data_IF_736062226474
#
_entry.id   IF_736062226474
#
_cell.length_a   1.000
_cell.length_b   1.000
_cell.length_c   1.000
_cell.angle_alpha   90.00
_cell.angle_beta   90.00
_cell.angle_gamma   90.00
#
_symmetry.space_group_name_H-M   'P 1'
#
loop_
_entity.id
_entity.type
_entity.pdbx_description
1 polymer ?
#
# COMPACT_ATOMS: atom_id res chain seq x y z
N UNK A 1 23.52 2.25 -16.99
CA UNK A 1 23.96 2.40 -15.01
C UNK A 1 25.16 2.02 -15.19
N UNK A 2 25.87 2.27 -14.54
CA UNK A 2 27.10 2.05 -13.64
C UNK A 2 26.85 0.31 -13.32
N UNK A 3 27.57 -0.51 -13.55
CA UNK A 3 27.72 -1.92 -13.19
C UNK A 3 28.41 -1.78 -11.45
N UNK A 4 27.80 -2.55 -10.09
CA UNK A 4 28.65 -2.19 -8.91
C UNK A 4 30.26 -1.74 -9.08
N UNK A 5 30.54 -0.53 -8.38
CA UNK A 5 31.99 -0.11 -8.86
C UNK A 5 32.55 0.24 -9.80
N UNK A 6 31.68 0.85 -10.73
CA UNK A 6 31.77 1.81 -11.86
C UNK A 6 31.08 2.93 -11.85
N UNK A 7 32.11 3.95 -11.22
CA UNK A 7 31.79 5.66 -11.00
C UNK A 7 33.37 5.93 -11.12
N UNK A 8 33.18 7.42 -12.02
CA UNK A 8 34.13 8.35 -12.09
C UNK A 8 34.93 8.32 -11.17
N UNK A 9 36.41 8.99 -10.66
CA UNK A 9 37.34 8.79 -9.60
C UNK A 9 36.72 9.87 -9.04
N UNK A 10 36.77 9.50 -7.87
CA UNK A 10 36.07 10.17 -6.28
C UNK A 10 37.33 10.53 -5.69
N UNK A 11 36.88 11.51 -5.05
CA UNK A 11 38.22 12.50 -4.08
C UNK A 11 38.71 11.07 -3.42
N UNK A 12 39.76 10.76 -2.19
CA UNK A 12 40.64 9.85 -1.92
C UNK A 12 39.89 9.85 -0.68
N UNK A 13 39.33 11.04 -0.07
CA UNK A 13 38.46 10.98 1.19
C UNK A 13 37.56 9.85 0.98
N UNK A 14 36.78 9.92 0.16
CA UNK A 14 35.53 8.88 -0.37
C UNK A 14 35.78 7.51 -0.59
N UNK A 15 36.85 7.44 -1.83
CA UNK A 15 37.13 6.59 -2.07
C UNK A 15 37.81 5.33 -1.16
N UNK A 16 39.05 5.97 -0.16
CA UNK A 16 39.22 5.09 0.60
C UNK A 16 38.64 4.08 1.86
N UNK A 17 36.94 4.67 1.96
CA UNK A 17 35.91 4.31 2.71
C UNK A 17 35.37 3.30 1.78
N UNK A 18 35.27 3.77 0.63
CA UNK A 18 34.32 2.87 -0.42
C UNK A 18 35.49 1.79 -0.84
N UNK A 19 36.89 1.52 -0.49
CA UNK A 19 37.41 0.39 -0.91
C UNK A 19 37.01 -0.73 -0.45
N UNK A 20 36.20 -0.69 0.93
CA UNK A 20 35.57 -2.07 1.41
C UNK A 20 34.52 -1.72 0.58
N UNK A 21 33.92 -3.05 -0.02
CA UNK A 21 32.75 -3.52 -0.44
C UNK A 21 31.55 -4.37 -0.12
N UNK A 22 32.04 -3.86 1.96
CA UNK A 22 30.76 -4.55 2.61
C UNK A 22 30.36 -3.34 2.83
N UNK A 23 30.21 -1.92 2.91
CA UNK A 23 30.06 -0.75 2.90
C UNK A 23 29.16 -0.34 2.11
N UNK A 24 27.76 -0.25 2.80
CA UNK A 24 26.78 -0.09 1.95
C UNK A 24 26.39 1.58 1.87
N UNK A 25 26.95 2.55 2.93
CA UNK A 25 26.04 3.13 3.02
C UNK A 25 27.60 4.47 3.66
N UNK A 26 27.44 5.52 3.71
CA UNK A 26 28.59 6.34 4.04
C UNK A 26 27.61 7.81 4.90
N UNK A 27 27.91 7.88 6.12
CA UNK A 27 27.39 9.32 6.57
C UNK A 27 28.57 9.88 7.49
N UNK A 28 28.64 11.60 6.35
CA UNK A 28 29.65 12.64 7.43
C UNK A 28 28.21 13.64 7.49
N UNK A 29 28.70 14.11 8.71
CA UNK A 29 27.98 15.48 9.47
C UNK A 29 29.07 16.02 9.95
N UNK A 30 28.89 17.81 9.89
CA UNK A 30 29.45 18.46 10.31
C UNK A 30 29.55 18.50 11.64
N UNK A 31 30.98 18.64 12.29
CA UNK A 31 31.31 18.21 13.81
C UNK A 31 31.33 17.07 13.86
N UNK A 32 31.01 16.12 13.36
CA UNK A 32 31.49 14.44 13.90
C UNK A 32 32.39 13.62 13.05
N UNK A 33 32.88 12.37 13.82
CA UNK A 33 33.23 11.33 12.56
C UNK A 33 32.61 10.35 11.52
N UNK A 34 32.91 10.01 10.58
CA UNK A 34 32.56 9.30 9.52
C UNK A 34 32.31 8.11 10.47
N UNK A 35 30.81 8.32 9.64
CA UNK A 35 29.98 6.35 10.45
C UNK A 35 29.59 6.03 8.82
N UNK A 36 29.92 4.38 8.98
CA UNK A 36 29.68 3.39 7.87
C UNK A 36 28.33 2.77 8.13
N UNK A 37 27.41 2.34 7.38
CA UNK A 37 26.88 1.20 7.16
C UNK A 37 27.82 0.00 6.79
N UNK A 38 27.84 -1.25 7.15
CA UNK A 38 28.42 -2.51 6.81
C UNK A 38 27.92 -3.68 7.20
N UNK A 39 28.14 -4.75 6.45
CA UNK A 39 27.71 -5.84 6.57
C UNK A 39 26.58 -6.75 6.22
N UNK A 40 26.22 -8.10 5.81
CA UNK A 40 25.23 -8.37 4.78
C UNK A 40 23.78 -7.61 4.87
N UNK A 41 22.77 -8.02 3.92
CA UNK A 41 21.58 -7.30 4.13
C UNK A 41 20.83 -7.30 5.12
N UNK A 42 21.08 -8.59 5.75
CA UNK A 42 20.25 -9.40 6.67
C UNK A 42 20.81 -8.69 8.04
N UNK A 43 21.80 -8.09 8.52
CA UNK A 43 22.55 -8.08 9.38
C UNK A 43 23.78 -6.81 9.25
N UNK A 44 22.92 -5.65 9.37
CA UNK A 44 23.60 -4.33 8.80
C UNK A 44 23.85 -3.93 10.29
N UNK A 45 25.12 -3.33 10.78
CA UNK A 45 26.19 -2.70 11.51
C UNK A 45 26.23 -1.09 11.66
N UNK A 46 25.65 -0.35 12.15
CA UNK A 46 26.14 1.01 12.02
C UNK A 46 27.54 1.48 13.00
N UNK A 47 29.09 1.15 12.19
CA UNK A 47 30.26 1.76 12.46
C UNK A 47 30.69 2.85 12.48
N UNK A 48 31.23 3.78 13.86
CA UNK A 48 32.01 4.61 13.72
C UNK A 48 33.45 4.14 12.96
N UNK A 49 34.19 4.95 12.09
CA UNK A 49 35.19 5.01 11.68
C UNK A 49 36.55 6.18 12.45
N UNK A 50 37.09 5.30 12.65
CA UNK A 50 38.50 6.20 13.00
C UNK A 50 39.20 7.33 12.52
N UNK A 51 38.41 8.21 11.72
CA UNK A 51 38.95 8.89 10.86
C UNK A 51 38.82 10.29 11.58
N UNK A 52 39.19 11.15 10.84
CA UNK A 52 39.12 12.61 11.46
C UNK A 52 37.88 13.25 11.19
N UNK A 53 37.62 14.60 12.27
CA UNK A 53 36.13 14.87 12.47
C UNK A 53 36.33 15.44 11.00
N UNK A 54 34.89 15.87 10.61
CA UNK A 54 34.46 16.54 9.31
C UNK A 54 33.48 17.41 10.07
N UNK A 55 34.74 18.63 9.14
CA UNK A 55 33.91 20.02 9.39
C UNK A 55 33.13 20.77 8.24
N UNK A 56 32.41 21.90 8.21
CA UNK A 56 31.67 22.33 7.69
C UNK A 56 32.70 22.95 6.32
N UNK A 57 33.54 23.11 6.36
CA UNK A 57 34.50 23.08 4.98
C UNK A 57 35.02 21.81 4.47
N UNK A 58 35.45 21.11 5.14
CA UNK A 58 35.48 19.62 4.17
C UNK A 58 34.24 19.55 3.43
N UNK A 59 33.10 19.40 4.18
CA UNK A 59 32.03 18.89 3.93
C UNK A 59 31.32 19.50 2.50
N UNK A 60 31.76 21.37 2.36
CA UNK A 60 31.00 22.24 1.13
C UNK A 60 32.37 21.70 -0.01
N UNK A 61 33.38 21.97 0.44
CA UNK A 61 34.37 21.43 -0.61
C UNK A 61 34.49 20.27 -1.15
N UNK A 62 33.99 18.77 -0.32
CA UNK A 62 33.57 18.04 -1.17
C UNK A 62 32.32 17.67 -1.93
N UNK A 63 31.42 18.52 -1.55
CA UNK A 63 29.57 18.75 -2.32
C UNK A 63 30.18 19.72 -3.53
N UNK A 64 31.30 20.38 -3.56
CA UNK A 64 31.73 20.80 -5.28
C UNK A 64 32.30 19.92 -5.98
N UNK A 65 33.61 19.78 -4.99
CA UNK A 65 33.98 18.76 -5.74
C UNK A 65 33.15 17.58 -6.83
N UNK A 66 32.21 16.48 -6.19
CA UNK A 66 31.28 16.21 -6.35
C UNK A 66 30.38 16.47 -7.86
N UNK A 67 29.97 17.80 -7.54
CA UNK A 67 29.42 18.13 -8.30
C UNK A 67 30.39 18.65 -10.14
N UNK A 68 31.36 18.92 -9.23
CA UNK A 68 32.72 19.04 -10.79
C UNK A 68 32.74 17.65 -11.05
N UNK A 69 32.90 16.73 -10.55
CA UNK A 69 32.85 15.18 -11.24
C UNK A 69 31.60 15.09 -11.81
N UNK A 70 30.76 15.26 -11.59
CA UNK A 70 29.05 14.86 -12.36
C UNK A 70 29.13 16.20 -13.98
N UNK A 71 30.13 17.39 -13.94
CA UNK A 71 30.03 18.12 -15.18
C UNK A 71 31.25 17.88 -15.77
N UNK A 72 32.61 17.43 -15.63
CA UNK A 72 33.40 16.53 -15.85
C UNK A 72 33.23 15.49 -16.79
N UNK A 73 31.86 14.76 -16.25
CA UNK A 73 31.58 12.82 -16.55
C UNK A 73 30.21 13.45 -17.63
N UNK A 74 30.09 14.92 -17.87
CA UNK A 74 28.56 14.87 -18.68
C UNK A 74 28.43 14.21 -19.62
N UNK A 75 29.24 13.68 -19.83
CA UNK A 75 29.10 12.61 -21.51
C UNK A 75 28.34 11.13 -21.07
N UNK A 76 28.43 10.69 -19.50
CA UNK A 76 27.85 9.69 -18.89
C UNK A 76 26.69 9.73 -18.55
N UNK A 77 26.07 8.92 -19.12
CA UNK A 77 24.23 8.94 -18.58
C UNK A 77 23.94 8.88 -16.98
N UNK A 78 24.97 8.01 -16.45
CA UNK A 78 24.65 7.92 -14.81
C UNK A 78 25.72 9.15 -13.97
N UNK A 79 25.99 9.91 -14.47
CA UNK A 79 26.35 11.18 -13.98
C UNK A 79 25.43 12.60 -13.77
N UNK A 80 24.50 12.99 -12.69
CA UNK A 80 23.60 13.70 -12.98
C UNK A 80 23.26 13.93 -11.58
N UNK A 81 22.58 15.30 -11.59
CA UNK A 81 22.08 16.22 -10.38
C UNK A 81 20.86 15.74 -10.78
N UNK A 82 19.88 14.64 -9.18
CA UNK A 82 18.52 14.53 -9.58
C UNK A 82 17.50 15.28 -9.24
N UNK A 83 18.21 16.03 -8.17
CA UNK A 83 17.44 17.03 -6.96
C UNK A 83 18.36 18.18 -7.06
N UNK A 84 17.67 19.40 -7.15
CA UNK A 84 18.82 20.76 -6.40
C UNK A 84 17.43 21.56 -5.67
N UNK A 85 17.69 21.61 -4.58
CA UNK A 85 16.24 22.43 -3.77
C UNK A 85 17.73 23.47 -2.88
N UNK A 86 16.40 24.35 -2.54
CA UNK A 86 16.90 25.25 -1.63
C UNK A 86 17.38 24.26 0.07
N UNK A 87 18.86 24.24 0.23
CA UNK A 87 19.39 23.25 1.40
C UNK A 87 19.30 22.05 1.39
N UNK A 88 19.20 21.02 -0.29
CA UNK A 88 19.47 20.26 -0.72
C UNK A 88 19.65 19.93 -1.65
N UNK A 89 20.93 19.00 -2.10
CA UNK A 89 21.12 18.15 -3.46
C UNK A 89 20.99 16.98 -3.23
N UNK A 90 20.55 16.17 -4.42
CA UNK A 90 20.70 14.84 -4.71
C UNK A 90 21.28 14.50 -6.34
N UNK A 91 22.35 13.58 -5.92
CA UNK A 91 23.17 13.62 -7.27
C UNK A 91 23.30 12.05 -7.59
N UNK A 92 23.45 11.38 -8.76
CA UNK A 92 23.90 10.38 -9.28
C UNK A 92 24.95 10.55 -9.77
N UNK A 93 25.97 9.65 -9.32
CA UNK A 93 27.55 9.79 -9.71
C UNK A 93 27.92 8.17 -9.79
N UNK A 94 27.71 7.88 -11.11
CA UNK A 94 28.12 6.19 -11.44
C UNK A 94 27.10 5.20 -11.10
N UNK A 95 27.73 4.63 -9.88
CA UNK A 95 26.63 3.38 -9.03
C UNK A 95 26.00 4.00 -7.76
N UNK A 96 26.72 5.20 -7.38
CA UNK A 96 26.56 6.03 -6.04
C UNK A 96 25.52 7.05 -5.93
N UNK A 97 24.67 6.64 -5.35
CA UNK A 97 23.72 7.72 -4.95
C UNK A 97 24.22 8.92 -3.38
N UNK A 98 24.20 9.63 -3.68
CA UNK A 98 24.69 11.29 -2.99
C UNK A 98 24.00 12.29 -2.27
N UNK A 99 23.17 12.22 -1.27
CA UNK A 99 22.53 13.47 -0.90
C UNK A 99 23.38 14.02 -0.20
N UNK A 100 23.63 15.76 -0.46
CA UNK A 100 23.56 16.90 0.76
C UNK A 100 22.89 17.96 1.48
N UNK A 101 22.84 18.11 2.57
CA UNK A 101 21.90 18.84 2.86
C UNK A 101 22.04 19.67 3.54
N UNK A 102 21.85 20.72 3.62
CA UNK A 102 22.34 22.27 4.62
C UNK A 102 21.08 23.26 5.49
N UNK A 103 21.77 24.04 5.95
CA UNK A 103 20.86 24.74 6.43
C UNK A 103 20.51 25.76 5.54
N UNK A 104 19.06 25.92 6.02
CA UNK A 104 17.76 25.90 6.62
C UNK A 104 17.11 24.62 6.93
N UNK A 105 17.83 23.91 5.99
CA UNK A 105 16.66 22.45 5.60
C UNK A 105 16.86 21.11 6.79
N UNK A 106 18.40 20.99 6.94
CA UNK A 106 18.91 20.63 8.08
C UNK A 106 19.14 21.34 9.33
N UNK A 107 20.15 20.83 10.26
CA UNK A 107 20.15 21.49 11.16
C UNK A 107 22.00 21.70 11.56
N UNK A 108 22.62 20.70 10.28
CA UNK A 108 23.70 20.89 10.33
C UNK A 108 24.19 20.56 8.54
N UNK A 109 25.85 20.91 8.08
CA UNK A 109 25.95 20.39 6.77
C UNK A 109 26.46 18.74 7.23
N UNK A 110 25.55 18.09 6.09
CA UNK A 110 25.49 16.38 6.11
C UNK A 110 25.56 15.72 4.83
N UNK A 111 26.49 14.77 4.33
CA UNK A 111 26.71 14.31 2.94
C UNK A 111 26.43 13.11 3.49
N UNK A 112 25.38 11.81 2.54
CA UNK A 112 25.07 10.57 2.74
C UNK A 112 25.29 9.88 1.12
N UNK A 113 26.41 9.10 1.07
CA UNK A 113 26.67 8.05 -0.39
C UNK A 113 25.85 6.94 0.12
N UNK A 114 25.10 6.88 -1.13
CA UNK A 114 24.32 5.03 -0.80
C UNK A 114 25.13 4.68 -2.01
N UNK A 115 25.64 3.17 -1.74
CA UNK A 115 25.49 1.98 -2.85
C UNK A 115 24.63 1.21 -2.63
N UNK A 116 23.67 0.99 -4.26
CA UNK A 116 22.81 0.23 -4.77
C UNK A 116 23.78 -1.38 -4.04
N UNK A 117 22.56 -2.08 -2.91
CA UNK A 117 23.24 -3.55 -2.45
C UNK A 117 22.29 -4.44 -3.27
N UNK A 118 22.61 -5.17 -4.25
CA UNK A 118 22.22 -6.70 -4.78
C UNK A 118 21.21 -6.14 -5.87
N UNK A 119 21.38 -6.68 -7.25
CA UNK A 119 20.43 -7.09 -8.05
C UNK A 119 20.16 -8.24 -7.89
N UNK A 120 19.06 -8.63 -7.79
CA UNK A 120 18.11 -9.99 -7.65
C UNK A 120 18.00 -10.32 -8.73
N UNK A 121 17.90 -11.77 -9.34
CA UNK A 121 17.45 -11.96 -10.73
C UNK A 121 16.07 -12.34 -10.60
N UNK A 122 15.35 -12.22 -11.55
CA UNK A 122 14.26 -13.52 -11.32
C UNK A 122 13.68 -14.59 -11.24
N UNK A 123 14.96 -15.26 -11.67
CA UNK A 123 14.74 -16.70 -11.11
C UNK A 123 15.09 -17.28 -9.30
N UNK A 124 15.96 -16.04 -8.74
CA UNK A 124 16.13 -15.84 -7.51
C UNK A 124 14.67 -16.51 -6.72
N UNK A 125 13.59 -15.75 -7.64
CA UNK A 125 12.14 -16.00 -6.93
C UNK A 125 11.27 -17.34 -6.97
N UNK A 126 12.17 -17.78 -7.54
CA UNK A 126 11.46 -19.43 -8.03
C UNK A 126 10.26 -19.17 -8.50
N UNK A 127 9.55 -18.84 -8.89
CA UNK A 127 8.70 -18.26 -9.66
C UNK A 127 7.83 -19.29 -10.69
N UNK A 128 6.94 -20.17 -10.80
CA UNK A 128 6.13 -20.79 -10.98
C UNK A 128 5.89 -20.78 -13.08
N UNK A 129 5.88 -21.35 -13.90
CA UNK A 129 6.18 -20.61 -15.05
C UNK A 129 5.13 -19.82 -15.85
N UNK A 130 3.71 -20.44 -14.82
CA UNK A 130 2.61 -20.11 -15.72
C UNK A 130 2.74 -18.35 -14.77
N UNK A 131 3.42 -17.97 -14.08
CA UNK A 131 3.17 -16.83 -13.30
C UNK A 131 4.42 -15.65 -14.12
N UNK A 132 5.86 -16.40 -14.51
CA UNK A 132 6.73 -16.24 -15.19
C UNK A 132 5.72 -15.29 -16.73
N UNK A 133 5.16 -16.53 -17.46
CA UNK A 133 4.37 -16.60 -18.57
C UNK A 133 3.55 -15.22 -18.25
N UNK A 134 2.93 -15.42 -17.24
CA UNK A 134 2.00 -14.06 -17.28
C UNK A 134 2.58 -12.37 -17.41
N UNK A 135 3.61 -12.64 -16.47
CA UNK A 135 4.48 -11.46 -16.15
C UNK A 135 5.37 -11.40 -17.75
N UNK A 136 5.46 -12.13 -18.59
CA UNK A 136 6.00 -11.65 -20.02
C UNK A 136 4.87 -11.48 -21.08
N UNK A 137 3.36 -10.69 -20.48
CA UNK A 137 2.51 -10.98 -21.21
C UNK A 137 2.22 -9.68 -21.71
N UNK A 138 2.68 -8.75 -22.47
CA UNK A 138 2.51 -6.95 -22.47
C UNK A 138 0.84 -6.79 -22.71
N UNK A 139 -0.49 -7.50 -23.06
CA UNK A 139 -1.32 -7.68 -22.77
C UNK A 139 -2.08 -7.51 -21.10
N UNK A 140 -1.03 -7.67 -19.98
CA UNK A 140 -1.25 -8.00 -18.83
C UNK A 140 -0.97 -6.73 -18.00
N UNK A 141 -1.61 -6.43 -17.25
CA UNK A 141 -1.42 -4.94 -15.90
C UNK A 141 -1.32 -5.97 -14.62
N UNK A 142 -0.14 -5.43 -13.97
CA UNK A 142 0.42 -6.11 -13.07
C UNK A 142 0.77 -5.28 -12.44
N UNK A 143 0.09 -5.20 -10.67
CA UNK A 143 0.91 -4.60 -9.20
C UNK A 143 1.51 -5.48 -8.51
N UNK A 144 2.51 -4.80 -8.23
CA UNK A 144 3.67 -5.43 -7.16
C UNK A 144 3.30 -4.92 -5.44
N UNK A 145 2.49 -5.14 -4.74
CA UNK A 145 2.53 -4.12 -3.71
C UNK A 145 2.82 -4.43 -2.23
N UNK A 146 2.92 -4.25 -1.84
CA UNK A 146 3.37 -4.84 -0.19
C UNK A 146 3.81 -3.26 0.67
N UNK A 147 4.38 -3.40 1.60
CA UNK A 147 4.94 -2.52 2.81
C UNK A 147 6.08 -1.83 2.54
N UNK A 148 6.13 -0.82 2.92
CA UNK A 148 7.67 -0.10 2.64
C UNK A 148 8.74 -0.98 3.11
N UNK A 149 9.78 -1.05 2.80
CA UNK A 149 10.66 -2.03 2.63
C UNK A 149 10.34 -3.29 2.44
N UNK A 150 9.42 -3.80 1.87
CA UNK A 150 9.18 -5.34 1.63
C UNK A 150 9.52 -6.08 0.35
N UNK A 151 11.05 -5.33 -0.10
CA UNK A 151 11.28 -5.98 -1.71
C UNK A 151 10.88 -5.54 -2.99
N UNK A 152 9.78 -4.56 -2.76
CA UNK A 152 8.61 -4.66 -4.28
C UNK A 152 9.76 -4.23 -5.10
N UNK A 153 10.55 -2.59 -4.67
CA UNK A 153 11.31 -2.11 -6.05
C UNK A 153 11.89 -3.25 -6.62
N UNK A 154 12.78 -3.84 -5.78
CA UNK A 154 14.08 -4.69 -5.88
C UNK A 154 13.50 -6.12 -7.13
N UNK A 155 11.92 -6.72 -6.61
CA UNK A 155 10.88 -7.35 -7.73
C UNK A 155 11.05 -6.81 -8.93
N UNK A 156 10.59 -5.44 -8.40
CA UNK A 156 9.74 -4.64 -9.91
C UNK A 156 11.45 -4.22 -10.81
N UNK A 157 12.93 -4.31 -9.75
CA UNK A 157 13.88 -4.41 -11.29
C UNK A 157 14.45 -5.99 -11.59
N UNK A 158 13.64 -6.98 -11.20
CA UNK A 158 14.43 -8.18 -11.58
C UNK A 158 13.15 -8.28 -12.52
N UNK A 159 12.11 -7.73 -12.35
CA UNK A 159 10.97 -8.17 -13.69
C UNK A 159 12.04 -7.62 -14.67
N UNK A 160 11.97 -5.59 -14.46
CA UNK A 160 12.82 -5.38 -15.70
C UNK A 160 13.73 -5.99 -16.57
N UNK A 161 14.46 -6.43 -16.01
CA UNK A 161 15.98 -6.92 -16.61
C UNK A 161 15.22 -8.71 -16.81
N UNK A 162 14.25 -9.30 -16.40
CA UNK A 162 14.28 -10.35 -17.20
C UNK A 162 13.43 -10.10 -18.45
N UNK A 163 12.56 -9.25 -18.40
CA UNK A 163 11.88 -8.91 -19.80
C UNK A 163 13.33 -7.83 -20.98
N UNK A 164 13.93 -7.04 -20.75
CA UNK A 164 15.10 -6.92 -21.37
C UNK A 164 15.38 -7.49 -22.11
N UNK A 165 16.32 -8.57 -20.75
CA UNK A 165 17.70 -9.81 -21.06
C UNK A 165 16.99 -10.64 -21.39
N UNK A 166 15.93 -11.64 -21.55
CA UNK A 166 15.57 -13.06 -21.85
C UNK A 166 14.81 -12.39 -23.02
N UNK A 167 13.04 -11.90 -22.52
CA UNK A 167 12.34 -11.82 -23.48
C UNK A 167 12.86 -11.01 -24.72
N UNK A 168 13.82 -10.04 -24.94
CA UNK A 168 14.27 -8.61 -25.41
C UNK A 168 13.30 -7.53 -25.87
N UNK A 169 12.29 -8.28 -24.89
CA UNK A 169 11.34 -6.78 -25.26
C UNK A 169 11.96 -4.92 -24.84
N UNK A 170 11.41 -4.28 -25.26
CA UNK A 170 11.53 -2.79 -25.15
C UNK A 170 10.85 -2.43 -23.64
N UNK A 171 11.75 -2.58 -22.55
CA UNK A 171 11.07 -1.90 -21.44
C UNK A 171 11.83 -0.21 -21.00
N UNK A 172 10.55 0.62 -20.40
CA UNK A 172 11.42 1.55 -20.01
C UNK A 172 10.37 1.78 -18.51
N UNK A 173 11.00 3.00 -17.83
CA UNK A 173 10.61 2.91 -16.81
C UNK A 173 9.40 4.68 -16.45
N UNK A 174 8.85 4.48 -15.41
CA UNK A 174 8.47 6.01 -15.13
C UNK A 174 8.86 5.95 -13.52
N UNK A 175 9.43 7.09 -12.73
CA UNK A 175 9.74 7.21 -11.26
C UNK A 175 9.94 8.77 -10.73
N UNK A 176 9.94 8.33 -10.06
CA UNK A 176 10.17 9.91 -9.37
C UNK A 176 10.64 9.61 -7.70
N UNK A 177 11.74 9.37 -7.13
CA UNK A 177 13.01 9.66 -8.33
C UNK A 177 12.93 8.35 -9.07
N UNK A 178 14.38 8.61 -9.48
CA UNK A 178 15.09 7.65 -10.54
C UNK A 178 15.83 6.83 -9.64
N UNK A 179 15.28 5.86 -9.13
CA UNK A 179 15.93 5.28 -7.90
C UNK A 179 15.82 3.46 -8.14
N UNK A 180 15.21 2.82 -9.52
CA UNK A 180 15.53 1.69 -10.47
C UNK A 180 16.75 1.36 -10.20
N UNK A 181 17.21 0.52 -10.33
CA UNK A 181 18.63 -0.31 -11.03
C UNK A 181 18.52 -0.97 -12.13
N UNK A 182 18.33 -0.93 -13.12
CA UNK A 182 18.10 -1.42 -14.25
C UNK A 182 18.93 -1.91 -15.26
N UNK A 183 18.69 -2.83 -16.32
CA UNK A 183 20.21 -2.75 -17.50
C UNK A 183 19.95 -1.38 -18.21
N UNK A 184 21.28 -1.24 -18.47
CA UNK A 184 21.52 0.34 -19.46
C UNK A 184 20.92 0.25 -20.98
N UNK A 185 20.14 -0.92 -21.16
CA UNK A 185 19.43 -1.13 -22.46
C UNK A 185 17.52 -0.49 -21.92
N UNK A 186 17.54 -0.45 -20.37
CA UNK A 186 16.28 0.18 -20.40
C UNK A 186 16.26 1.18 -19.73
N UNK A 187 15.39 2.34 -20.51
CA UNK A 187 15.81 3.98 -20.42
C UNK A 187 14.61 3.94 -19.10
N UNK A 188 15.16 4.88 -17.82
CA UNK A 188 14.20 5.46 -17.12
C UNK A 188 13.93 7.30 -17.63
N UNK A 189 12.68 7.49 -17.33
CA UNK A 189 12.00 8.59 -17.29
C UNK A 189 11.30 9.25 -16.18
N UNK A 190 12.10 10.45 -15.71
CA UNK A 190 11.42 11.23 -14.79
C UNK A 190 10.49 12.05 -14.95
N UNK A 191 9.88 12.72 -13.95
CA UNK A 191 9.05 13.61 -14.32
C UNK A 191 9.28 14.76 -15.41
N UNK A 192 8.55 14.75 -16.48
CA UNK A 192 8.99 15.87 -17.56
C UNK A 192 8.35 17.16 -17.31
N UNK A 193 8.86 18.22 -16.93
CA UNK A 193 8.48 19.23 -16.45
C UNK A 193 7.89 19.23 -15.08
N UNK A 194 8.22 18.07 -14.32
CA UNK A 194 7.78 17.95 -13.35
C UNK A 194 6.13 17.69 -12.72
N UNK A 195 5.68 16.60 -14.38
CA UNK A 195 4.83 16.04 -14.02
C UNK A 195 4.66 14.49 -15.13
N UNK A 196 4.23 13.16 -14.42
CA UNK A 196 4.18 12.06 -15.38
C UNK A 196 3.33 11.78 -15.98
N UNK A 197 2.20 12.63 -15.70
CA UNK A 197 0.91 12.89 -16.85
C UNK A 197 1.77 13.55 -18.28
N UNK A 198 2.54 14.26 -18.45
CA UNK A 198 3.34 14.43 -19.45
C UNK A 198 4.73 13.41 -19.79
N UNK A 199 4.63 12.85 -19.26
CA UNK A 199 5.79 11.56 -19.36
C UNK A 199 4.93 10.63 -19.87
N UNK A 200 3.50 10.10 -19.82
CA UNK A 200 2.89 9.22 -20.10
C UNK A 200 2.72 9.90 -21.56
N UNK A 201 2.29 10.74 -21.79
CA UNK A 201 1.80 11.33 -23.35
C UNK A 201 3.20 11.01 -24.10
N UNK A 202 4.41 11.02 -23.73
CA UNK A 202 5.43 10.97 -24.39
C UNK A 202 5.62 8.94 -24.14
N UNK A 203 5.07 8.59 -23.47
CA UNK A 203 5.19 6.91 -23.39
C UNK A 203 4.26 6.64 -24.54
N UNK A 204 2.63 6.95 -24.78
CA UNK A 204 2.15 6.94 -26.08
C UNK A 204 2.54 6.98 -27.45
N UNK A 205 3.47 7.85 -27.65
CA UNK A 205 4.12 7.96 -28.77
C UNK A 205 5.42 6.91 -28.73
N UNK A 206 5.94 6.71 -28.27
CA UNK A 206 7.14 5.42 -28.14
C UNK A 206 6.54 4.66 -28.45
N UNK A 207 5.76 3.80 -27.35
CA UNK A 207 4.71 2.48 -27.43
C UNK A 207 5.68 1.62 -26.98
N UNK A 208 5.90 1.27 -25.74
CA UNK A 208 7.23 0.39 -25.33
C UNK A 208 6.23 -0.74 -25.69
N UNK A 209 6.79 -2.16 -25.50
CA UNK A 209 6.15 -3.20 -24.83
C UNK A 209 5.79 -3.49 -23.43
N UNK A 210 6.58 -2.41 -22.62
CA UNK A 210 6.69 -2.80 -20.82
C UNK A 210 7.02 -1.51 -20.44
N UNK A 211 6.23 -1.04 -19.91
CA UNK A 211 6.32 -0.04 -18.92
C UNK A 211 6.73 -0.47 -17.05
N UNK A 212 7.44 0.32 -16.59
CA UNK A 212 7.71 -0.04 -14.89
C UNK A 212 7.32 1.44 -14.25
N UNK A 213 6.05 1.16 -13.57
CA UNK A 213 5.64 2.60 -13.10
C UNK A 213 6.19 2.32 -11.33
N UNK A 214 7.23 2.77 -10.95
CA UNK A 214 7.76 2.85 -9.86
C UNK A 214 6.58 3.78 -8.87
N UNK A 215 6.46 3.53 -7.90
CA UNK A 215 5.57 4.62 -6.30
C UNK A 215 4.47 5.35 -6.77
N UNK A 216 3.48 3.95 -7.72
CA UNK A 216 1.89 4.55 -7.53
C UNK A 216 1.13 4.89 -6.46
N UNK A 217 0.73 5.86 -6.12
CA UNK A 217 0.86 6.33 -4.26
C UNK A 217 -0.94 7.53 -4.77
N UNK A 218 -0.89 8.48 -5.67
CA UNK A 218 -1.86 9.38 -6.38
C UNK A 218 -2.67 9.08 -6.46
N UNK A 219 -3.99 9.52 -6.33
CA UNK A 219 -4.96 9.43 -7.33
C UNK A 219 -4.75 9.40 -8.67
N UNK A 220 -4.09 10.54 -9.47
CA UNK A 220 -3.79 10.73 -10.65
C UNK A 220 -2.55 9.64 -11.29
N UNK A 221 -1.58 9.01 -10.23
CA UNK A 221 -1.19 8.02 -10.87
C UNK A 221 -1.60 6.64 -11.11
N UNK A 222 -2.89 6.22 -10.20
CA UNK A 222 -3.85 5.52 -11.13
C UNK A 222 -4.75 5.72 -12.57
N UNK A 223 -4.89 7.35 -12.44
CA UNK A 223 -5.71 7.50 -13.87
C UNK A 223 -4.78 6.85 -14.61
N UNK A 224 -3.35 7.73 -14.47
CA UNK A 224 -2.26 7.43 -15.61
C UNK A 224 -2.19 5.76 -15.88
N UNK A 225 -1.89 5.10 -15.19
CA UNK A 225 -1.79 3.89 -14.85
C UNK A 225 -3.05 2.81 -15.99
N UNK A 226 -4.33 3.56 -15.84
CA UNK A 226 -4.88 3.24 -16.93
C UNK A 226 -4.95 3.76 -17.84
N UNK A 227 -4.98 4.84 -18.13
CA UNK A 227 -4.82 4.96 -19.58
C UNK A 227 -3.53 4.64 -20.42
N UNK A 228 -2.23 4.35 -19.71
CA UNK A 228 -1.21 3.68 -20.24
C UNK A 228 -1.98 1.86 -20.64
N UNK A 229 -2.32 1.73 -19.97
CA UNK A 229 -2.71 0.28 -20.15
C UNK A 229 -3.87 -0.09 -21.14
N UNK A 230 -4.79 0.81 -21.17
CA UNK A 230 -5.83 1.11 -21.88
C UNK A 230 -5.04 1.40 -23.43
N UNK A 231 -3.73 1.89 -23.50
CA UNK A 231 -3.38 2.31 -25.01
C UNK A 231 -2.32 0.96 -25.47
N UNK A 232 -2.42 -0.07 -24.61
CA UNK A 232 -2.07 -1.39 -25.05
C UNK A 232 -0.60 -1.77 -24.75
N UNK A 233 0.42 -1.03 -24.03
CA UNK A 233 1.31 -1.07 -22.74
C UNK A 233 1.00 -2.12 -21.92
N UNK A 234 2.40 -3.02 -21.81
CA UNK A 234 2.69 -3.85 -20.61
C UNK A 234 3.04 -3.22 -19.65
N UNK A 235 2.10 -3.07 -18.45
CA UNK A 235 2.22 -2.13 -17.57
C UNK A 235 2.45 -2.98 -15.79
N UNK A 236 3.14 -2.58 -15.21
CA UNK A 236 3.59 -2.92 -14.10
C UNK A 236 3.66 -1.65 -12.93
N UNK A 237 3.00 -1.80 -12.32
CA UNK A 237 2.79 -0.50 -10.98
C UNK A 237 3.32 -0.91 -9.88
N UNK A 238 4.33 -0.77 -9.31
CA UNK A 238 4.59 -0.91 -7.95
C UNK A 238 4.00 0.54 -6.81
N UNK A 239 3.08 -0.54 -5.77
CA UNK A 239 1.81 0.44 -5.05
C UNK A 239 2.81 0.10 -3.23
N UNK A 240 2.50 0.87 -2.25
CA UNK A 240 2.73 0.60 -1.04
C UNK A 240 0.81 0.34 -0.65
N UNK A 241 0.81 -1.32 -0.17
CA UNK A 241 -0.53 -1.34 -0.02
C UNK A 241 -0.11 -2.43 1.43
N UNK A 242 -0.96 -2.77 2.29
CA UNK A 242 -0.76 -3.47 3.01
C UNK A 242 -1.37 -5.12 2.74
N UNK A 243 -2.02 -5.30 1.74
CA UNK A 243 -2.60 -6.46 1.09
C UNK A 243 -3.21 -6.15 -0.21
N UNK A 244 -2.90 -7.20 -1.33
CA UNK A 244 -3.28 -7.21 -2.87
C UNK A 244 -4.74 -6.22 -3.01
N UNK A 245 -5.71 -6.60 -1.99
CA UNK A 245 -6.93 -6.06 -2.41
C UNK A 245 -7.10 -4.45 -1.64
N UNK A 246 -6.21 -4.06 -0.70
CA UNK A 246 -6.24 -2.72 -0.84
C UNK A 246 -5.47 -2.10 -1.71
N UNK A 247 -4.72 -2.49 -2.70
CA UNK A 247 -4.19 -1.79 -3.77
C UNK A 247 -5.70 -2.05 -4.81
N UNK A 248 -6.56 -3.38 -5.15
CA UNK A 248 -7.24 -2.96 -6.20
C UNK A 248 -8.57 -2.15 -5.48
N UNK A 249 -8.98 -2.13 -4.55
CA UNK A 249 -9.34 -0.96 -3.61
C UNK A 249 -9.08 0.64 -4.42
N UNK A 250 -7.62 1.11 -4.87
CA UNK A 250 -7.80 2.53 -4.96
C UNK A 250 -7.59 2.75 -6.16
N UNK A 251 -7.71 1.40 -7.38
CA UNK A 251 -8.17 1.79 -8.40
C UNK A 251 -9.37 1.70 -8.45
N UNK A 252 -10.27 1.30 -7.57
CA UNK A 252 -12.36 1.31 -7.53
C UNK A 252 -12.44 3.10 -7.71
N UNK A 253 -13.32 3.16 -8.57
CA UNK A 253 -13.66 5.11 -8.30
C UNK A 253 -12.53 5.55 -9.27
N UNK A 254 -11.74 5.43 -9.78
CA UNK A 254 -10.43 6.19 -10.50
C UNK A 254 -10.75 5.39 -11.80
N UNK A 255 -10.91 4.10 -12.09
CA UNK A 255 -11.12 3.35 -13.60
C UNK A 255 -12.80 3.07 -13.02
N UNK A 256 -13.55 2.75 -14.67
CA UNK A 256 -14.69 2.35 -14.41
C UNK A 256 -14.57 0.57 -14.17
N UNK A 257 -15.59 0.09 -13.77
CA UNK A 257 -15.61 -0.94 -12.65
C UNK A 257 -14.86 -2.18 -14.42
N UNK A 258 -16.10 -2.07 -15.38
CA UNK A 258 -15.56 -3.09 -16.39
C UNK A 258 -14.34 -3.12 -17.46
N UNK A 259 -13.84 -1.81 -17.10
CA UNK A 259 -11.82 -1.77 -17.12
C UNK A 259 -11.21 -2.57 -16.56
N UNK A 260 -11.56 -2.24 -15.13
CA UNK A 260 -10.35 -2.56 -13.78
C UNK A 260 -10.22 -3.83 -14.19
N UNK A 261 -10.63 -5.04 -14.51
CA UNK A 261 -10.26 -6.16 -14.90
C UNK A 261 -9.00 -6.38 -15.97
N UNK A 262 -9.58 -5.09 -17.20
CA UNK A 262 -8.42 -4.96 -18.41
C UNK A 262 -7.46 -3.93 -18.10
N UNK A 263 -7.19 -3.26 -17.23
CA UNK A 263 -6.17 -2.68 -16.48
C UNK A 263 -5.33 -3.30 -15.29
N UNK A 264 -6.00 -3.88 -14.69
CA UNK A 264 -4.82 -4.88 -13.71
C UNK A 264 -5.53 -6.12 -13.73
N UNK A 265 -4.85 -7.10 -14.29
CA UNK A 265 -5.32 -8.66 -13.63
C UNK A 265 -4.74 -9.17 -13.03
N UNK A 266 -3.69 -9.17 -12.69
CA UNK A 266 -2.47 -9.79 -11.42
C UNK A 266 -2.23 -8.77 -10.72
N UNK A 267 -2.07 -9.02 -9.31
CA UNK A 267 -1.23 -8.65 -7.86
C UNK A 267 -0.82 -9.38 -7.10
N UNK A 268 0.37 -9.10 -7.25
CA UNK A 268 1.58 -9.58 -6.73
C UNK A 268 1.97 -9.07 -5.04
N UNK A 269 1.91 -9.39 -4.24
CA UNK A 269 2.00 -8.98 -2.76
C UNK A 269 3.27 -9.79 -2.25
N UNK A 270 4.33 -8.84 -2.16
CA UNK A 270 5.77 -8.99 -1.65
C UNK A 270 5.54 -9.03 0.24
N UNK A 271 6.14 -9.75 0.83
CA UNK A 271 6.65 -9.61 2.08
C UNK A 271 7.98 -9.66 2.19
N UNK A 272 8.75 -9.40 3.19
CA UNK A 272 10.11 -9.30 3.20
C UNK A 272 11.01 -10.36 2.04
N UNK A 273 10.77 -9.31 0.99
CA UNK A 273 12.01 -9.80 0.09
C UNK A 273 10.68 -11.05 -0.77
N UNK A 274 9.79 -12.09 -0.68
CA UNK A 274 9.18 -13.13 -0.90
C UNK A 274 8.08 -12.68 -1.32
N UNK A 275 7.38 -13.61 -2.30
CA UNK A 275 5.74 -13.46 -2.97
C UNK A 275 5.23 -14.13 -1.98
N UNK A 276 4.16 -13.24 -0.91
CA UNK A 276 3.62 -13.81 -0.15
C UNK A 276 2.29 -14.39 -0.88
N UNK A 277 1.37 -13.53 -1.83
CA UNK A 277 0.65 -13.74 -1.96
C UNK A 277 0.08 -13.37 -3.90
N UNK A 278 -0.66 -14.54 -4.80
CA UNK A 278 -0.62 -13.60 -5.74
C UNK A 278 -1.86 -13.67 -6.15
N UNK A 279 -3.08 -12.59 -6.53
CA UNK A 279 -4.25 -12.45 -6.88
C UNK A 279 -4.28 -12.58 -8.20
N UNK A 280 -5.23 -12.43 -9.09
CA UNK A 280 -5.86 -12.71 -10.48
C UNK A 280 -7.16 -12.04 -10.39
N UNK A 281 -7.64 -11.20 -10.75
CA UNK A 281 -9.12 -10.44 -11.38
C UNK A 281 -9.55 -10.35 -12.73
N UNK A 282 -10.85 -11.69 -12.52
CA UNK A 282 -11.47 -11.79 -13.71
C UNK A 282 -12.68 -11.28 -14.16
N UNK A 283 -13.19 -10.77 -15.04
CA UNK A 283 -14.39 -10.19 -15.26
C UNK A 283 -15.40 -10.95 -15.82
N UNK A 284 -16.67 -11.13 -14.97
CA UNK A 284 -17.49 -12.59 -15.26
C UNK A 284 -19.06 -11.88 -15.02
N UNK A 285 -19.53 -12.07 -16.84
CA UNK A 285 -21.45 -11.73 -16.16
C UNK A 285 -22.25 -12.64 -15.39
N UNK A 286 -22.47 -12.38 -14.40
CA UNK A 286 -22.97 -13.73 -13.77
C UNK A 286 -24.15 -12.62 -11.96
N UNK A 287 -24.88 -13.50 -11.57
CA UNK A 287 -25.11 -12.94 -10.75
C UNK A 287 -24.18 -12.96 -9.31
N UNK A 288 -24.35 -12.14 -8.33
CA UNK A 288 -22.86 -11.83 -7.50
C UNK A 288 -23.71 -12.98 -6.42
N UNK A 289 -22.80 -13.58 -5.71
CA UNK A 289 -22.68 -14.55 -4.34
C UNK A 289 -23.69 -14.35 -3.56
N UNK A 290 -24.95 -14.65 -3.84
CA UNK A 290 -25.94 -14.45 -2.15
C UNK A 290 -27.35 -13.29 -3.22
N UNK A 291 -27.13 -12.99 -4.27
CA UNK A 291 -27.87 -12.13 -5.03
C UNK A 291 -28.90 -13.06 -5.67
N UNK A 292 -30.59 -12.86 -6.14
CA UNK A 292 -31.39 -13.18 -7.38
C UNK A 292 -30.99 -13.54 -8.38
N UNK A 293 -31.04 -14.59 -9.31
CA UNK A 293 -30.34 -14.92 -10.37
C UNK A 293 -30.85 -13.68 -11.39
N UNK A 294 -31.76 -13.21 -11.16
CA UNK A 294 -32.66 -12.02 -12.37
C UNK A 294 -31.60 -10.96 -12.88
N UNK A 295 -30.69 -10.56 -11.75
CA UNK A 295 -29.70 -9.56 -11.87
C UNK A 295 -28.40 -10.11 -12.37
N UNK A 296 -28.09 -10.41 -13.71
CA UNK A 296 -27.35 -10.80 -14.37
C UNK A 296 -25.89 -9.56 -14.57
N UNK A 297 -25.27 -9.33 -13.56
CA UNK A 297 -24.58 -7.76 -13.64
C UNK A 297 -22.79 -8.50 -14.03
N UNK A 298 -21.84 -7.40 -14.35
CA UNK A 298 -20.26 -7.80 -14.51
C UNK A 298 -20.34 -7.61 -13.14
N UNK A 299 -19.60 -8.69 -12.95
CA UNK A 299 -18.66 -9.18 -11.59
C UNK A 299 -17.35 -9.17 -11.51
N UNK A 300 -16.00 -8.69 -11.13
CA UNK A 300 -15.01 -8.70 -11.08
C UNK A 300 -14.81 -10.20 -10.14
N UNK A 301 -13.84 -11.48 -9.82
CA UNK A 301 -13.85 -12.06 -9.68
C UNK A 301 -12.34 -12.20 -8.98
N UNK A 302 -11.83 -12.22 -7.86
CA UNK A 302 -10.37 -11.78 -7.05
C UNK A 302 -10.23 -13.00 -6.54
N UNK A 303 -9.42 -13.95 -7.72
CA UNK A 303 -9.03 -15.17 -7.19
C UNK A 303 -7.73 -15.09 -7.08
N UNK A 304 -7.04 -16.00 -5.66
CA UNK A 304 -5.68 -16.73 -5.55
C UNK A 304 -5.22 -17.52 -6.49
N UNK A 305 -3.90 -17.04 -7.16
CA UNK A 305 -2.85 -17.66 -8.03
C UNK A 305 -1.73 -18.69 -6.90
N UNK A 306 -1.60 -20.09 -7.39
CA UNK A 306 -2.31 -20.73 -8.16
C UNK A 306 -3.50 -21.37 -7.72
N UNK A 307 -3.85 -21.39 -6.93
CA UNK A 307 -5.45 -22.26 -6.31
C UNK A 307 -6.76 -22.15 -7.14
N UNK A 308 -6.82 -21.06 -7.74
CA UNK A 308 -7.80 -20.60 -8.31
C UNK A 308 -8.85 -20.38 -7.73
N UNK A 309 -8.88 -20.28 -5.90
CA UNK A 309 -9.84 -19.89 -5.13
C UNK A 309 -10.64 -18.64 -5.03
N UNK A 310 -11.80 -18.59 -5.31
CA UNK A 310 -11.97 -17.30 -5.00
C UNK A 310 -12.24 -16.85 -3.88
N UNK A 311 -11.37 -15.94 -3.81
CA UNK A 311 -11.74 -14.87 -2.60
C UNK A 311 -12.57 -13.58 -2.00
N UNK A 312 -12.69 -13.07 -3.22
CA UNK A 312 -13.85 -11.96 -2.83
C UNK A 312 -14.45 -11.80 -4.60
N UNK A 313 -15.48 -10.85 -4.31
CA UNK A 313 -16.20 -10.14 -5.61
C UNK A 313 -16.25 -8.78 -5.41
N UNK A 314 -16.38 -8.01 -6.54
CA UNK A 314 -16.26 -6.89 -6.80
C UNK A 314 -17.53 -6.68 -7.95
N UNK A 315 -18.68 -5.70 -7.51
CA UNK A 315 -19.52 -5.25 -8.34
C UNK A 315 -19.86 -3.77 -7.74
N UNK A 316 -20.84 -3.60 -9.04
CA UNK A 316 -22.00 -2.25 -8.72
C UNK A 316 -23.14 -2.60 -7.63
N UNK A 317 -23.30 -1.61 -6.65
CA UNK A 317 -24.48 -1.38 -6.35
C UNK A 317 -25.10 0.23 -6.10
N UNK A 318 -26.08 0.16 -6.91
CA UNK A 318 -26.44 1.56 -7.11
C UNK A 318 -25.08 2.12 -7.87
N UNK A 319 -25.10 3.32 -7.65
CA UNK A 319 -23.99 4.22 -7.48
C UNK A 319 -22.61 4.15 -7.40
N UNK A 320 -22.17 2.78 -6.01
CA UNK A 320 -21.14 2.65 -5.17
C UNK A 320 -20.45 1.04 -5.49
N UNK A 321 -19.57 1.10 -5.47
CA UNK A 321 -18.70 -0.08 -5.88
C UNK A 321 -18.83 -1.22 -4.25
N UNK A 322 -19.16 -2.47 -4.32
CA UNK A 322 -18.92 -3.24 -3.12
C UNK A 322 -17.84 -4.45 -3.80
N UNK A 323 -16.70 -4.52 -2.31
CA UNK A 323 -16.03 -5.78 -2.59
C UNK A 323 -16.97 -6.54 -1.13
N UNK A 324 -16.61 -7.63 -1.90
CA UNK A 324 -17.39 -8.69 -0.70
C UNK A 324 -16.71 -9.89 -0.88
N UNK A 325 -16.14 -10.65 0.43
CA UNK A 325 -15.67 -11.67 0.58
C UNK A 325 -16.38 -13.12 0.54
N UNK A 326 -16.15 -14.01 -0.90
CA UNK A 326 -16.81 -14.97 -0.68
C UNK A 326 -17.08 -15.91 -0.09
N UNK A 327 -15.60 -16.27 1.00
CA UNK A 327 -15.42 -17.20 1.81
C UNK A 327 -15.76 -16.51 3.32
N UNK A 328 -16.50 -15.43 3.43
CA UNK A 328 -17.20 -15.46 4.80
C UNK A 328 -18.63 -16.08 5.10
N UNK A 329 -18.52 -17.01 4.19
CA UNK A 329 -19.91 -18.14 4.48
C UNK A 329 -19.69 -19.46 4.05
N UNK A 330 -19.22 -20.24 5.00
CA UNK A 330 -19.64 -21.36 5.17
C UNK A 330 -19.99 -22.14 7.05
N UNK A 331 -19.55 -20.95 7.95
CA UNK A 331 -20.45 -21.21 9.00
C UNK A 331 -21.96 -20.62 9.93
N UNK A 332 -22.23 -19.17 8.62
CA UNK A 332 -23.42 -18.49 8.87
C UNK A 332 -23.80 -18.35 7.45
N UNK A 333 -24.60 -19.59 7.30
CA UNK A 333 -25.27 -19.29 5.60
C UNK A 333 -26.07 -18.42 5.28
N UNK A 334 -25.91 -17.14 5.11
CA UNK A 334 -26.84 -16.07 4.27
C UNK A 334 -25.68 -15.09 3.77
N UNK A 335 -26.54 -14.81 2.59
CA UNK A 335 -26.17 -13.49 1.87
C UNK A 335 -25.89 -12.20 2.70
N UNK A 336 -24.63 -11.85 2.23
CA UNK A 336 -24.81 -10.17 2.39
C UNK A 336 -25.40 -9.15 3.15
N UNK A 337 -26.92 -9.48 1.95
CA UNK A 337 -28.20 -8.82 2.04
C UNK A 337 -28.64 -8.77 3.23
N UNK A 338 -28.63 -10.72 3.68
CA UNK A 338 -29.27 -11.20 4.81
C UNK A 338 -28.83 -10.46 5.50
N UNK A 339 -27.43 -10.31 6.01
CA UNK A 339 -26.61 -10.14 7.29
C UNK A 339 -27.33 -8.24 7.14
N UNK A 340 -26.92 -7.45 6.81
CA UNK A 340 -27.43 -6.09 6.37
C UNK A 340 -28.73 -6.61 7.00
N UNK A 341 -29.75 -6.83 6.66
CA UNK A 341 -31.06 -7.08 6.70
C UNK A 341 -31.64 -7.58 8.35
N UNK A 342 -30.99 -8.59 8.74
CA UNK A 342 -30.61 -8.97 9.70
C UNK A 342 -30.33 -8.16 11.03
N UNK A 343 -29.42 -6.99 11.07
CA UNK A 343 -29.06 -6.19 11.50
C UNK A 343 -29.75 -5.24 11.79
N UNK A 344 -30.78 -4.75 10.91
CA UNK A 344 -32.11 -3.85 10.76
C UNK A 344 -32.85 -4.49 11.45
N UNK A 345 -33.51 -5.86 11.09
CA UNK A 345 -34.81 -6.55 12.07
C UNK A 345 -34.11 -6.53 13.36
N UNK A 346 -32.91 -6.68 13.85
CA UNK A 346 -32.76 -6.24 15.18
C UNK A 346 -32.83 -5.69 15.81
N UNK A 347 -32.58 -4.35 15.19
CA UNK A 347 -32.31 -2.86 15.76
C UNK A 347 -34.22 -2.83 16.13
N UNK A 348 -35.25 -2.96 14.75
CA UNK A 348 -36.55 -2.57 14.60
C UNK A 348 -37.46 -3.50 15.86
N UNK A 349 -36.78 -4.38 15.95
CA UNK A 349 -37.64 -5.73 16.93
C UNK A 349 -37.54 -5.33 18.13
N UNK A 350 -35.78 -4.71 18.46
CA UNK A 350 -35.60 -4.39 20.00
C UNK A 350 -36.29 -3.15 20.11
N UNK A 351 -36.66 -2.16 18.66
CA UNK A 351 -37.10 -0.84 19.41
C UNK A 351 -38.81 -1.48 19.41
N UNK A 352 -39.56 -1.93 18.98
CA UNK A 352 -40.70 -2.29 18.82
C UNK A 352 -41.03 -3.22 20.19
N UNK A 353 -40.70 -3.71 20.87
CA UNK A 353 -40.60 -4.64 21.85
C UNK A 353 -40.24 -4.31 22.82
N UNK A 354 -38.76 -3.64 23.29
CA UNK A 354 -38.33 -3.56 23.88
C UNK A 354 -37.13 -4.24 24.36
N UNK A 355 -37.01 -5.42 24.11
CA UNK A 355 -36.14 -6.55 24.06
C UNK A 355 -35.29 -6.73 23.47
N UNK A 356 -33.91 -7.03 23.76
CA UNK A 356 -32.74 -6.92 22.99
C UNK A 356 -32.54 -8.60 22.70
N UNK A 357 -32.67 -7.82 20.72
CA UNK A 357 -32.23 -8.89 20.12
C UNK A 357 -31.03 -9.12 20.01
N UNK A 358 -30.22 -10.62 20.28
CA UNK A 358 -28.75 -10.78 20.62
C UNK A 358 -28.68 -11.08 19.01
N UNK A 359 -29.35 -12.18 18.13
CA UNK A 359 -29.05 -12.40 16.92
C UNK A 359 -30.17 -12.73 16.19
N UNK A 360 -29.92 -12.07 14.48
CA UNK A 360 -31.03 -12.29 14.08
C UNK A 360 -30.67 -12.92 12.76
N UNK A 361 -31.08 -13.98 12.13
CA UNK A 361 -31.02 -15.02 10.97
C UNK A 361 -32.46 -14.88 10.22
N UNK A 362 -32.42 -14.31 8.39
CA UNK A 362 -33.26 -15.06 7.66
C UNK A 362 -32.95 -16.11 6.97
N UNK A 363 -34.63 -16.89 7.05
CA UNK A 363 -34.44 -18.54 6.99
C UNK A 363 -34.71 -18.04 5.34
N UNK A 364 -35.65 -17.38 4.87
CA UNK A 364 -36.17 -17.11 3.43
C UNK A 364 -36.32 -15.84 3.38
N UNK A 365 -37.32 -14.67 1.79
CA UNK A 365 -37.04 -13.29 2.00
C UNK A 365 -38.20 -12.91 2.67
N UNK A 366 -39.29 -14.21 3.46
CA UNK A 366 -40.65 -13.71 3.96
C UNK A 366 -40.75 -14.52 5.34
N UNK A 367 -39.42 -15.14 5.83
CA UNK A 367 -38.92 -15.20 7.34
C UNK A 367 -37.79 -15.58 7.77
N UNK A 368 -37.74 -14.96 9.11
CA UNK A 368 -36.18 -14.71 9.67
C UNK A 368 -36.59 -15.62 11.29
N UNK A 369 -35.46 -15.70 11.90
CA UNK A 369 -35.33 -15.98 13.12
C UNK A 369 -34.26 -15.78 14.18
N UNK A 370 -35.12 -15.06 14.90
CA UNK A 370 -34.67 -13.94 16.34
C UNK A 370 -34.39 -14.90 17.36
N UNK A 371 -33.17 -14.82 17.88
CA UNK A 371 -32.53 -15.36 19.01
C UNK A 371 -32.26 -14.03 20.25
N UNK A 372 -32.94 -14.64 21.23
CA UNK A 372 -32.82 -14.36 22.51
C UNK A 372 -33.11 -14.37 23.80
N UNK A 373 -32.98 -13.26 24.45
CA UNK A 373 -32.60 -14.51 26.16
C UNK A 373 -33.29 -15.00 26.97
N UNK A 374 -33.31 -16.19 27.45
CA UNK A 374 -34.40 -17.57 27.64
C UNK A 374 -35.99 -16.58 28.40
N UNK A 375 -35.45 -15.58 29.43
CA UNK A 375 -36.25 -14.91 30.26
C UNK A 375 -37.28 -13.56 29.69
N UNK A 376 -36.77 -13.43 28.26
CA UNK A 376 -37.61 -12.74 27.47
C UNK A 376 -38.66 -13.05 26.44
N UNK A 377 -38.16 -14.92 25.83
CA UNK A 377 -38.89 -15.20 24.91
C UNK A 377 -40.90 -15.09 25.09
N UNK A 378 -41.24 -15.73 26.42
CA UNK A 378 -42.33 -15.48 26.92
C UNK A 378 -42.84 -13.96 26.56
N UNK A 379 -42.24 -12.83 27.04
CA UNK A 379 -42.91 -11.63 26.60
C UNK A 379 -42.69 -10.65 25.40
N UNK A 380 -42.01 -11.74 24.20
CA UNK A 380 -41.80 -11.51 23.25
C UNK A 380 -42.79 -12.36 22.86
N UNK A 381 -43.33 -13.76 22.68
CA UNK A 381 -44.32 -13.82 22.00
C UNK A 381 -46.05 -13.44 22.53
N UNK A 382 -45.99 -13.22 23.96
CA UNK A 382 -47.48 -13.02 24.55
C UNK A 382 -48.11 -13.59 24.75
N UNK A 383 -49.44 -13.75 25.69
CA UNK A 383 -50.56 -14.28 25.75
C UNK A 383 -50.93 -14.88 24.46
N UNK A 384 -50.81 -15.93 24.55
CA UNK A 384 -51.89 -16.64 23.15
C UNK A 384 -51.45 -15.99 21.74
N UNK A 385 -50.13 -16.07 21.99
CA UNK A 385 -48.95 -15.67 20.55
C UNK A 385 -49.45 -14.45 20.09
N UNK A 386 -50.04 -13.39 20.54
CA UNK A 386 -50.73 -11.77 20.34
C UNK A 386 -49.40 -11.07 20.21
N UNK A 387 -48.56 -11.20 20.70
CA UNK A 387 -47.11 -10.22 20.97
C UNK A 387 -46.11 -10.57 19.54
N UNK A 388 -46.20 -11.95 19.22
CA UNK A 388 -45.49 -11.98 18.31
C UNK A 388 -46.22 -12.26 17.06
N UNK A 389 -47.29 -12.22 16.46
CA UNK A 389 -48.34 -12.12 15.42
C UNK A 389 -48.40 -10.38 15.64
N UNK A 390 -48.56 -9.61 16.39
CA UNK A 390 -48.58 -7.95 16.17
C UNK A 390 -47.25 -7.61 15.30
N UNK A 391 -45.82 -7.95 16.33
CA UNK A 391 -44.52 -8.09 15.52
C UNK A 391 -44.36 -8.42 14.20
N UNK A 392 -45.02 -9.51 13.80
CA UNK A 392 -45.02 -10.42 12.22
C UNK A 392 -46.13 -9.59 11.37
N UNK A 393 -47.22 -8.72 11.66
CA UNK A 393 -47.57 -7.74 11.22
C UNK A 393 -47.07 -6.48 10.71
N UNK A 394 -46.35 -5.87 11.69
CA UNK A 394 -45.44 -4.69 11.68
C UNK A 394 -44.54 -4.85 10.92
N UNK A 395 -43.99 -5.87 11.21
CA UNK A 395 -42.16 -6.09 10.52
C UNK A 395 -42.72 -6.64 8.40
N UNK A 396 -44.15 -7.45 8.77
CA UNK A 396 -44.65 -8.08 7.08
C UNK A 396 -43.88 -9.22 7.13
N UNK A 397 -42.87 -9.76 7.83
CA UNK A 397 -42.36 -11.24 8.48
C UNK A 397 -42.87 -11.88 8.86
N UNK A 398 -42.55 -13.42 8.74
CA UNK A 398 -43.08 -14.51 9.58
C UNK A 398 -41.49 -14.57 10.52
N UNK A 399 -41.52 -14.54 12.00
CA UNK A 399 -41.04 -14.72 12.86
C UNK A 399 -41.14 -15.62 13.53
N UNK A 400 -39.63 -16.47 13.98
CA UNK A 400 -39.45 -17.85 14.99
C UNK A 400 -38.95 -17.24 15.78
N UNK A 401 -39.27 -17.54 17.03
CA UNK A 401 -38.23 -17.23 18.44
C UNK A 401 -37.53 -17.98 18.91
N UNK A 402 -36.19 -18.23 19.18
CA UNK A 402 -35.49 -19.05 19.63
C UNK A 402 -34.63 -18.74 20.35
N UNK A 403 -34.29 -19.55 21.49
CA UNK A 403 -32.96 -19.33 22.61
C UNK A 403 -31.78 -18.53 22.22
N UNK A 404 -31.50 -17.93 22.91
CA UNK A 404 -29.34 -17.49 22.27
C UNK A 404 -28.69 -19.02 22.71
N UNK A 405 -29.73 -19.83 23.68
CA UNK A 405 -28.96 -20.98 23.74
C UNK A 405 -28.80 -22.05 22.80
N UNK A 406 -29.84 -21.92 21.54
CA UNK A 406 -29.22 -22.73 20.36
C UNK A 406 -28.38 -22.28 19.62
N UNK A 407 -27.88 -21.41 19.67
CA UNK A 407 -26.53 -20.51 18.69
C UNK A 407 -25.83 -21.43 19.00
N UNK A 408 -25.09 -21.87 17.84
CA UNK A 408 -23.32 -22.73 18.11
C UNK A 408 -22.55 -21.92 18.81
N UNK A 409 -21.63 -23.34 19.65
CA UNK A 409 -20.98 -22.72 20.43
C UNK A 409 -19.65 -21.63 19.80
N UNK A 410 -19.68 -21.74 18.56
CA UNK A 410 -18.37 -20.58 18.29
C UNK A 410 -19.37 -19.16 18.13
N UNK A 411 -20.56 -19.13 17.53
CA UNK A 411 -21.14 -17.74 17.67
C UNK A 411 -21.51 -17.59 19.07
N UNK A 412 -21.58 -18.18 20.09
CA UNK A 412 -22.34 -17.28 21.55
C UNK A 412 -20.96 -17.04 21.74
N UNK A 413 -19.64 -17.48 22.13
CA UNK A 413 -18.56 -16.52 22.45
C UNK A 413 -17.97 -15.46 22.15
N UNK A 414 -18.43 -15.11 20.69
CA UNK A 414 -18.33 -14.01 19.70
C UNK A 414 -19.39 -12.71 20.77
N UNK A 415 -20.66 -13.29 20.44
CA UNK A 415 -22.07 -12.34 21.16
C UNK A 415 -21.73 -12.33 22.52
N UNK A 416 -20.99 -13.02 23.10
CA UNK A 416 -20.33 -12.41 24.73
C UNK A 416 -19.01 -11.86 24.65
N UNK A 417 -18.61 -11.52 23.64
CA UNK A 417 -17.43 -10.63 23.90
C UNK A 417 -17.80 -9.41 23.66
N UNK A 418 -18.75 -9.00 22.55
CA UNK A 418 -18.95 -8.32 22.06
C UNK A 418 -20.04 -7.69 23.46
N UNK A 419 -21.29 -8.30 24.33
CA UNK A 419 -21.65 -7.37 25.09
C UNK A 419 -20.72 -6.96 26.58
N UNK A 420 -19.25 -7.34 26.36
CA UNK A 420 -18.15 -6.94 27.51
C UNK A 420 -17.79 -5.64 27.45
N UNK A 421 -18.20 -5.12 25.85
CA UNK A 421 -17.26 -3.73 25.29
C UNK A 421 -18.40 -2.58 24.94
N UNK A 422 -19.05 -3.01 26.14
CA UNK A 422 -20.33 -1.86 26.21
C UNK A 422 -20.83 -1.60 27.88
N UNK A 423 -19.91 -0.96 28.22
CA UNK A 423 -20.03 -0.33 29.70
C UNK A 423 -18.78 0.52 29.58
N UNK A 424 -18.38 1.22 29.87
CA UNK A 424 -17.71 1.99 30.37
C UNK A 424 -18.43 3.75 29.92
N UNK A 425 -19.21 3.97 30.87
CA UNK A 425 -19.89 5.63 31.13
C UNK A 425 -19.14 6.60 31.63
N UNK A 426 -18.03 6.44 31.66
CA UNK A 426 -17.13 7.39 31.85
C UNK A 426 -15.71 8.18 31.46
N UNK A 427 -15.92 7.82 29.93
CA UNK A 427 -14.69 8.38 29.46
C UNK A 427 -15.31 9.55 28.50
N UNK A 428 -16.17 10.53 28.56
CA UNK A 428 -16.88 11.26 27.74
C UNK A 428 -16.94 12.25 28.10
N UNK A 429 -16.25 12.95 29.27
CA UNK A 429 -16.33 14.32 28.99
C UNK A 429 -14.95 15.15 29.32
N UNK A 430 -14.95 15.94 28.71
CA UNK A 430 -13.89 17.47 28.43
C UNK A 430 -13.04 17.29 27.53
N UNK A 431 -12.76 17.36 26.27
CA UNK A 431 -11.87 18.57 25.50
C UNK A 431 -12.94 19.71 24.87
N UNK A 432 -12.62 20.93 25.16
CA UNK A 432 -12.93 22.10 24.64
C UNK A 432 -12.15 22.26 23.85
N UNK A 433 -12.35 22.61 22.21
CA UNK A 433 -11.61 23.14 21.25
C UNK A 433 -11.26 24.37 21.49
N UNK A 434 -10.13 24.73 21.36
CA UNK A 434 -9.09 26.35 21.09
C UNK A 434 -9.29 26.41 19.80
N UNK A 435 -9.65 27.23 19.00
CA UNK A 435 -10.19 28.21 17.68
C UNK A 435 -9.01 29.33 18.15
N UNK A 436 -8.60 29.60 16.88
CA UNK A 436 -7.25 31.18 17.10
C UNK A 436 -8.38 32.00 17.47
N UNK A 437 -7.87 32.82 17.80
CA UNK A 437 -7.13 34.39 17.77
C UNK A 437 -6.72 35.49 18.86
N UNK A 438 -5.80 36.32 18.75
CA UNK A 438 -5.41 37.90 18.87
C UNK A 438 -4.81 38.08 20.39
N UNK A 439 -3.58 38.30 20.31
CA UNK A 439 -3.03 39.59 20.50
C UNK A 439 -2.64 39.96 22.22
N UNK A 440 -1.53 40.31 22.23
CA UNK A 440 -1.07 41.67 22.90
C UNK A 440 -0.82 40.88 24.57
N UNK A 441 0.21 41.62 24.82
CA UNK A 441 0.69 43.14 26.53
C UNK A 441 1.60 42.28 27.30
N UNK A 442 2.72 42.55 27.55
CA UNK A 442 3.78 42.94 28.59
C UNK A 442 4.05 42.09 29.98
N UNK A 443 4.89 42.03 29.94
CA UNK A 443 5.48 42.38 31.19
C UNK A 443 5.11 41.70 32.69
N UNK A 444 6.19 41.03 33.73
CA UNK A 444 6.74 41.13 34.48
C UNK A 444 7.65 40.69 35.17
N UNK A 445 8.94 40.94 35.73
CA UNK A 445 9.79 40.34 36.29
C UNK A 445 9.75 39.68 37.58
N UNK A 446 10.31 39.46 38.30
CA UNK A 446 10.14 38.81 39.50
C UNK A 446 11.03 37.41 39.70
N UNK A 447 13.00 38.13 40.38
CA UNK A 447 13.46 37.56 41.12
C UNK A 447 13.74 36.13 41.75
N UNK A 448 15.10 35.43 41.67
CA UNK A 448 15.07 34.16 42.22
C UNK A 448 15.39 34.52 43.69
N UNK A 449 16.31 33.14 43.88
CA UNK A 449 16.56 32.73 45.21
C UNK A 449 17.62 32.04 45.42
N UNK A 450 18.81 31.95 45.77
CA UNK A 450 19.97 31.21 46.24
C UNK A 450 19.72 30.43 46.86
N UNK A 451 20.69 29.41 47.10
CA UNK A 451 20.87 28.71 48.38
C UNK A 451 21.14 27.76 48.58
N UNK A 452 22.73 26.82 48.65
CA UNK A 452 23.47 26.10 49.40
C UNK A 452 23.67 25.25 48.92
N UNK A 453 24.03 24.02 49.28
CA UNK A 453 25.44 24.16 49.52
C UNK A 453 26.72 22.96 48.62
#
# INVERSE_FOLDING_TARGET
MASFGDHPLLPDSLESILVDESVSTIFLKAECKPRVKSGHISSLSLNELDLEVWDKPNLLTLSEDLSLIIDQNSTRSDCFIEIEREGCKVMQIGDLRVSCAWPPFSDAWEITVVRPVANLQLSDYKLDDELVNRLSNHHRGVFVVGKPGSGKTTFAQAIASYLDSEMGAMVKTMESPRDLQVPQRVTQYAPLEGDLEKTAEIIFLLRPDFVIFDEVRRARDFEIFGDVRLAGVGLLGVTHANSGLQAIQRLVGKVELGLISQVLDTVIHIEKGKINQVLELKMVVRAPSGMESDLSRPVIEIREFPSNRLTHEMFAFGSEIAVVPVNASNEEGGSPAWKLAAEELKREATRLTGITVKHAKFVTDSAAVIYIDDSAIGSMIGPGGEGIRRLEQDLGLKLDVNSVQELPRGLRKKLQKNSDSNFDASAWSNKPGRNWEYNSGKSKRGKGRKGRR
#
